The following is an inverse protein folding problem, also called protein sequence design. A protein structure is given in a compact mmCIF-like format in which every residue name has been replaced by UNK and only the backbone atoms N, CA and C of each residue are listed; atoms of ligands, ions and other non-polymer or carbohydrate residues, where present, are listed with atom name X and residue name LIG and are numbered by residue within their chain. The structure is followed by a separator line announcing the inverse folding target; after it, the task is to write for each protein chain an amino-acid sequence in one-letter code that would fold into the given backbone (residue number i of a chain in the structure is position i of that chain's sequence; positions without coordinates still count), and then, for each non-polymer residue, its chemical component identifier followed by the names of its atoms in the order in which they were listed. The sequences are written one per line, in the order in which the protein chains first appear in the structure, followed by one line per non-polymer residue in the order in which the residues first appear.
data_IF_655156265879
#
_entry.id   IF_655156265879
#
_cell.length_a   1.000
_cell.length_b   1.000
_cell.length_c   1.000
_cell.angle_alpha   90.00
_cell.angle_beta   90.00
_cell.angle_gamma   90.00
#
_symmetry.space_group_name_H-M   'P 1'
#
loop_
_entity.id
_entity.type
_entity.pdbx_description
1 polymer ?
#
# COMPACT_ATOMS: atom_id res chain seq x y z
N UNK A 1 8.21 -7.88 -10.44
CA UNK A 1 6.95 -7.14 -11.14
C UNK A 1 5.98 -7.22 -10.72
N UNK A 2 5.45 -5.85 -10.09
CA UNK A 2 3.80 -5.92 -9.75
C UNK A 2 2.93 -6.47 -10.80
N UNK A 3 1.58 -6.47 -10.67
CA UNK A 3 0.82 -6.23 -11.34
C UNK A 3 -0.81 -5.81 -11.10
N UNK A 4 -1.73 -5.33 -11.73
CA UNK A 4 -3.08 -5.55 -11.42
C UNK A 4 -3.61 -6.79 -10.94
N UNK A 5 -4.56 -6.70 -9.90
CA UNK A 5 -4.88 -7.95 -9.29
C UNK A 5 -3.83 -8.01 -8.13
N UNK A 6 -2.70 -7.82 -8.10
CA UNK A 6 -1.81 -8.14 -6.85
C UNK A 6 -1.95 -7.26 -5.25
N UNK A 7 -2.63 -8.67 -4.24
CA UNK A 7 -2.48 -7.87 -3.42
C UNK A 7 -0.78 -7.43 -2.42
N UNK A 8 -1.15 -5.98 -2.10
CA UNK A 8 0.27 -5.33 -1.71
C UNK A 8 0.00 -5.10 -0.20
N UNK A 9 0.90 -5.63 0.53
CA UNK A 9 1.06 -5.64 2.51
C UNK A 9 1.74 -4.29 2.52
N UNK A 10 1.51 -3.45 3.19
CA UNK A 10 1.82 -2.30 3.39
C UNK A 10 2.17 -2.30 5.12
N UNK A 11 3.61 -1.97 5.37
CA UNK A 11 3.67 -1.42 6.69
C UNK A 11 4.64 -0.03 6.70
N UNK A 12 4.53 -0.05 7.81
CA UNK A 12 5.23 1.93 7.52
C UNK A 12 6.70 1.76 7.91
N UNK A 13 6.85 2.61 7.17
CA UNK A 13 8.53 3.15 7.31
C UNK A 13 9.04 3.20 9.33
N UNK A 14 8.74 3.92 9.37
CA UNK A 14 8.95 4.90 10.95
C UNK A 14 7.88 4.48 11.50
N UNK A 15 7.31 3.10 11.76
CA UNK A 15 6.00 2.69 12.35
C UNK A 15 5.98 3.32 14.15
N UNK A 16 5.19 4.59 14.41
CA UNK A 16 4.81 4.48 16.02
C UNK A 16 4.48 2.98 16.51
N UNK A 17 3.83 1.97 15.64
CA UNK A 17 2.80 1.17 15.95
C UNK A 17 2.66 -0.06 14.77
N UNK A 18 2.84 -1.18 14.82
CA UNK A 18 3.01 -2.53 13.92
C UNK A 18 1.92 -2.62 13.57
N UNK A 19 1.48 -1.54 12.71
CA UNK A 19 0.44 -1.43 11.98
C UNK A 19 0.52 -2.45 10.63
N UNK A 20 -0.34 -3.27 10.40
CA UNK A 20 -0.21 -3.31 8.65
C UNK A 20 -1.57 -3.51 8.13
N UNK A 21 -1.77 -3.40 6.77
CA UNK A 21 -2.19 -3.06 5.86
C UNK A 21 -2.20 -3.99 4.54
N UNK A 22 -3.26 -4.44 4.09
CA UNK A 22 -3.90 -4.78 2.58
C UNK A 22 -4.41 -3.93 1.61
N UNK A 23 -3.91 -3.91 0.26
CA UNK A 23 -4.38 -3.17 -0.87
C UNK A 23 -4.71 -3.81 -2.16
N UNK A 24 -5.31 -4.23 -2.66
CA UNK A 24 -5.07 -4.87 -4.03
C UNK A 24 -4.70 -3.62 -5.37
N UNK A 25 -3.59 -3.88 -6.29
CA UNK A 25 -3.34 -2.92 -7.23
C UNK A 25 -4.56 -3.18 -8.23
N UNK A 26 -5.08 -1.63 -8.42
CA UNK A 26 -6.39 -1.75 -9.67
C UNK A 26 -6.17 -1.03 -10.58
N UNK A 27 -5.29 -0.27 -11.19
CA UNK A 27 -4.33 0.67 -12.14
C UNK A 27 -2.70 0.76 -11.90
N UNK A 28 -2.33 0.70 -13.11
CA UNK A 28 -0.44 0.97 -13.10
C UNK A 28 -0.39 2.37 -13.91
N UNK A 29 -0.18 3.26 -13.44
CA UNK A 29 0.75 4.62 -14.19
C UNK A 29 1.64 4.60 -14.42
N UNK A 30 2.29 6.08 -14.93
CA UNK A 30 3.51 5.59 -15.22
C UNK A 30 4.24 7.08 -14.11
N UNK A 31 5.41 5.57 -13.51
CA UNK A 31 5.82 5.76 -11.55
C UNK A 31 4.66 5.78 -10.67
N UNK A 32 3.65 5.53 -11.03
CA UNK A 32 2.98 5.31 -10.03
C UNK A 32 1.70 3.76 -9.82
N UNK A 33 1.52 3.52 -9.15
CA UNK A 33 0.18 2.39 -8.59
C UNK A 33 -0.67 2.71 -8.12
N UNK A 34 -2.57 2.71 -8.28
CA UNK A 34 -3.24 2.80 -8.08
C UNK A 34 -3.81 1.80 -7.07
N UNK A 35 -4.37 1.45 -5.98
CA UNK A 35 -4.92 0.41 -5.28
C UNK A 35 -6.24 1.06 -4.84
N UNK A 36 -6.91 -0.03 -4.36
CA UNK A 36 -8.20 -0.42 -3.46
C UNK A 36 -7.79 0.50 -2.53
N UNK A 37 -8.97 0.17 -1.54
CA UNK A 37 -8.74 0.55 0.18
C UNK A 37 -7.81 -0.12 0.49
N UNK A 38 -7.22 0.69 1.37
CA UNK A 38 -6.20 -0.25 2.42
C UNK A 38 -7.00 -0.77 3.82
N UNK A 39 -6.85 -2.05 3.92
CA UNK A 39 -7.75 -2.90 5.02
C UNK A 39 -6.38 -2.86 5.74
N UNK A 40 -7.03 -2.46 7.13
CA UNK A 40 -6.16 -2.46 8.61
C UNK A 40 -6.17 -4.02 8.62
N UNK A 41 -5.02 -4.73 9.15
CA UNK A 41 -5.16 -6.25 9.11
C UNK A 41 -5.30 -6.50 10.62
N UNK A 42 -5.26 -5.36 11.19
CA UNK A 42 -5.36 -5.70 12.93
C UNK A 42 -6.78 -5.24 13.29
N UNK A 43 -7.17 -4.40 12.51
CA UNK A 43 -9.36 -3.95 12.70
C UNK A 43 -10.13 -4.39 11.81
N UNK A 44 -9.41 -5.02 10.40
CA UNK A 44 -10.58 -5.58 9.17
C UNK A 44 -11.05 -4.53 8.83
N UNK A 45 -10.71 -3.08 8.82
CA UNK A 45 -11.80 -1.95 8.93
C UNK A 45 -10.79 -1.57 7.52
N UNK A 46 -11.50 -0.39 6.93
CA UNK A 46 -10.99 0.28 5.41
C UNK A 46 -10.04 1.45 6.32
N UNK A 47 -8.64 1.56 6.31
CA UNK A 47 -7.65 2.76 6.16
C UNK A 47 -7.99 3.62 5.56
N UNK A 48 -7.80 4.97 6.31
CA UNK A 48 -7.06 6.17 5.39
C UNK A 48 -5.62 6.39 5.67
N UNK A 49 -4.75 6.36 5.00
CA UNK A 49 -3.70 6.52 5.10
C UNK A 49 -3.02 8.01 4.51
N UNK A 50 -2.45 8.88 5.69
CA UNK A 50 -1.91 10.10 5.65
C UNK A 50 -0.92 10.39 4.09
N UNK A 51 -1.21 11.40 3.41
CA UNK A 51 -0.28 11.53 2.43
C UNK A 51 0.94 11.99 2.75
N UNK A 52 2.26 11.39 1.25
CA UNK A 52 3.80 11.48 2.01
C UNK A 52 4.09 10.75 3.45
N UNK A 53 3.19 9.81 3.69
CA UNK A 53 3.60 8.05 4.28
C UNK A 53 4.17 7.16 3.88
N UNK A 54 5.81 6.59 4.23
CA UNK A 54 6.32 6.11 3.45
C UNK A 54 6.31 4.69 4.18
N UNK A 55 5.73 3.87 2.92
CA UNK A 55 5.44 2.07 3.68
C UNK A 55 7.11 1.18 3.21
N UNK A 56 6.72 0.03 3.79
CA UNK A 56 8.05 -0.71 3.11
C UNK A 56 6.29 -1.84 2.16
N UNK A 57 6.90 -2.23 1.22
CA UNK A 57 5.34 -3.00 0.50
C UNK A 57 6.18 -4.32 0.68
N UNK A 58 5.53 -5.55 0.59
CA UNK A 58 5.67 -6.92 0.44
C UNK A 58 4.15 -7.49 -0.34
N UNK A 59 4.66 -8.34 -1.84
CA UNK A 59 3.75 -8.94 -2.32
C UNK A 59 4.53 -9.66 -2.79
N UNK A 60 3.77 -11.29 -3.14
CA UNK A 60 3.87 -12.74 -3.45
C UNK A 60 4.77 -12.39 -4.70
N UNK A 61 5.57 -12.45 -4.63
CA UNK A 61 7.10 -13.10 -5.35
C UNK A 61 8.45 -12.61 -4.92
N UNK A 62 8.75 -10.79 -4.54
CA UNK A 62 10.08 -10.52 -3.90
C UNK A 62 9.74 -9.62 -3.27
N UNK A 63 10.77 -8.80 -2.01
CA UNK A 63 10.79 -7.77 -1.28
C UNK A 63 11.19 -6.55 -2.55
N UNK A 64 10.54 -5.52 -2.34
CA UNK A 64 10.83 -4.27 -2.85
C UNK A 64 10.00 -3.31 -2.46
N UNK A 65 11.10 -2.24 -1.85
CA UNK A 65 11.12 -0.85 -1.49
C UNK A 65 10.30 -0.06 -2.30
N UNK A 66 8.51 0.58 -1.97
CA UNK A 66 8.37 1.24 -3.03
C UNK A 66 7.59 2.36 -2.30
N UNK A 67 7.86 3.38 -2.30
CA UNK A 67 7.30 5.01 -2.16
C UNK A 67 6.04 5.32 -2.50
N UNK A 68 4.99 4.79 -1.40
CA UNK A 68 3.12 5.00 -2.33
C UNK A 68 3.11 6.40 -2.01
N UNK A 69 3.24 7.26 -2.62
CA UNK A 69 2.51 8.61 -2.09
C UNK A 69 1.12 8.08 -2.76
N UNK A 70 0.44 8.16 -1.77
CA UNK A 70 -1.71 8.02 -1.73
C UNK A 70 -1.59 9.41 -3.12
N UNK A 71 -2.01 9.45 -4.37
CA UNK A 71 -2.10 10.07 -5.05
C UNK A 71 -4.34 9.82 -5.07
N UNK A 72 -4.74 10.71 -3.83
CA UNK A 72 -5.61 10.77 -3.74
C UNK A 72 -6.27 12.00 -4.77
N UNK A 73 -7.09 11.04 -5.80
CA UNK A 73 -7.60 12.04 -6.37
C UNK A 73 -8.48 13.07 -6.05
N UNK A 74 -8.41 13.93 -6.29
CA UNK A 74 -8.96 15.43 -6.16
C UNK A 74 -10.84 15.47 -6.77
#
# INVERSE_FOLDING_TARGET
MVKIGYILMLEPKYPQQKEKFNCMVVEMGTGCVYTDFPINLGTGQIASLMDGTQFNVTFSSRLFMYSIQNCLEK
#
